data_IF_067911476156
#
_entry.id   IF_067911476156
#
_cell.length_a   1.000
_cell.length_b   1.000
_cell.length_c   1.000
_cell.angle_alpha   90.00
_cell.angle_beta   90.00
_cell.angle_gamma   90.00
#
_symmetry.space_group_name_H-M   'P 1'
#
loop_
_entity.id
_entity.type
_entity.pdbx_description
1 polymer ?
#
# COMPACT_ATOMS: atom_id res chain seq x y z
N UNK A 1 -30.58 -7.41 -7.73
CA UNK A 1 -29.24 -6.64 -8.05
C UNK A 1 -28.55 -7.19 -6.61
N UNK A 2 -27.10 -7.51 -6.73
CA UNK A 2 -26.26 -7.49 -5.41
C UNK A 2 -26.54 -6.22 -4.57
N UNK A 3 -26.53 -6.01 -3.77
CA UNK A 3 -26.54 -5.10 -2.66
C UNK A 3 -24.42 -5.16 -2.10
N UNK A 4 -23.93 -4.46 -3.07
CA UNK A 4 -22.73 -3.83 -2.62
C UNK A 4 -22.45 -3.28 -1.13
N UNK A 5 -22.65 -4.39 -0.28
CA UNK A 5 -22.61 -4.15 0.93
C UNK A 5 -20.73 -3.54 1.19
N UNK A 6 -20.74 -2.71 1.91
CA UNK A 6 -19.28 -1.49 2.24
C UNK A 6 -18.80 -2.38 4.28
N UNK A 7 -17.90 -3.07 3.91
CA UNK A 7 -17.94 -3.56 5.20
C UNK A 7 -17.16 -2.35 6.22
N UNK A 8 -18.19 -1.99 6.92
CA UNK A 8 -18.13 -0.77 7.64
C UNK A 8 -16.27 -1.20 8.97
N UNK A 9 -16.67 -2.44 9.09
CA UNK A 9 -14.81 -2.52 9.74
C UNK A 9 -13.58 -1.92 8.97
N UNK A 10 -13.88 -2.37 7.75
CA UNK A 10 -12.66 -2.05 6.94
C UNK A 10 -12.53 -0.18 6.37
N UNK A 11 -13.59 -0.14 6.71
CA UNK A 11 -14.13 1.66 6.21
C UNK A 11 -13.38 2.12 7.53
N UNK A 12 -13.91 1.40 8.66
CA UNK A 12 -13.10 2.36 9.99
C UNK A 12 -11.81 2.07 9.78
N UNK A 13 -10.91 1.20 9.63
CA UNK A 13 -9.83 0.38 9.52
C UNK A 13 -9.03 1.68 8.91
N UNK A 14 -9.65 2.00 7.55
CA UNK A 14 -8.51 2.80 6.84
C UNK A 14 -8.88 3.81 7.15
N UNK A 15 -9.98 4.67 7.49
CA UNK A 15 -10.06 6.20 8.37
C UNK A 15 -9.02 6.01 9.39
N UNK A 16 -8.97 5.28 10.29
CA UNK A 16 -8.00 5.30 11.45
C UNK A 16 -6.39 5.31 11.05
N UNK A 17 -6.16 4.11 9.78
CA UNK A 17 -4.47 4.32 9.58
C UNK A 17 -4.30 5.73 8.39
N UNK A 18 -5.34 5.98 8.38
CA UNK A 18 -4.81 7.54 7.61
C UNK A 18 -4.97 8.73 8.18
N UNK A 19 -5.46 8.74 9.73
CA UNK A 19 -5.72 10.07 10.35
C UNK A 19 -4.55 9.43 11.27
N UNK A 20 -3.96 8.28 11.69
CA UNK A 20 -2.90 7.76 12.57
C UNK A 20 -1.76 8.38 11.30
N UNK A 21 -1.40 8.05 10.18
CA UNK A 21 -0.52 8.81 9.06
C UNK A 21 -0.03 10.26 9.30
N UNK A 22 -1.49 10.76 8.94
CA UNK A 22 -1.75 12.39 8.98
C UNK A 22 -1.66 13.32 10.33
N UNK A 23 -1.60 12.58 11.64
CA UNK A 23 -1.07 12.74 12.67
C UNK A 23 0.50 12.72 13.13
N UNK A 24 0.76 11.61 12.62
CA UNK A 24 2.29 11.71 12.28
C UNK A 24 2.71 12.58 11.21
N UNK A 25 2.50 12.57 10.39
CA UNK A 25 3.21 13.71 9.01
C UNK A 25 1.76 14.31 8.69
N UNK A 26 1.66 15.74 8.70
CA UNK A 26 0.48 16.67 7.99
C UNK A 26 0.72 16.32 7.11
N UNK A 27 1.96 16.19 6.38
CA UNK A 27 1.91 16.23 4.74
C UNK A 27 2.40 14.51 4.62
N UNK A 28 0.84 13.88 3.85
CA UNK A 28 1.05 12.65 3.63
C UNK A 28 1.18 12.83 2.52
N UNK A 29 1.83 11.62 1.32
CA UNK A 29 1.89 11.02 0.23
C UNK A 29 0.64 9.52 0.59
N UNK A 30 -0.43 9.21 0.04
CA UNK A 30 -1.01 7.86 0.06
C UNK A 30 -0.30 7.03 -1.52
N UNK A 31 -0.39 6.34 -1.70
CA UNK A 31 0.04 5.26 -2.44
C UNK A 31 -1.35 4.36 -2.62
N UNK A 32 -1.82 3.78 -3.73
CA UNK A 32 -2.86 2.53 -3.97
C UNK A 32 -1.75 1.92 -4.96
N UNK A 33 -1.54 0.66 -4.49
CA UNK A 33 -0.38 -0.44 -4.83
C UNK A 33 -1.62 -1.83 -4.99
N UNK A 34 -1.49 -2.43 -6.30
CA UNK A 34 -2.13 -3.59 -6.16
C UNK A 34 -0.89 -4.96 -6.95
N UNK A 35 -0.69 -5.87 -5.58
CA UNK A 35 0.30 -6.92 -5.83
C UNK A 35 -0.31 -7.83 -6.12
N UNK A 36 0.67 -8.63 -7.30
CA UNK A 36 0.12 -9.39 -7.92
C UNK A 36 0.97 -10.84 -8.45
N UNK A 37 0.54 -11.75 -8.65
CA UNK A 37 1.59 -12.95 -8.05
C UNK A 37 1.85 -13.33 -9.47
N UNK A 38 2.81 -14.04 -10.33
CA UNK A 38 3.21 -14.53 -11.59
C UNK A 38 2.43 -15.70 -11.53
N UNK A 39 2.28 -15.74 -13.10
CA UNK A 39 0.94 -16.87 -13.55
C UNK A 39 1.55 -18.28 -13.04
N UNK A 40 2.95 -18.76 -12.94
CA UNK A 40 2.92 -19.92 -12.31
C UNK A 40 3.61 -19.96 -10.88
N UNK A 41 3.10 -18.64 -10.29
CA UNK A 41 3.89 -18.51 -8.70
C UNK A 41 2.84 -19.81 -7.80
N UNK A 42 3.28 -20.81 -6.89
CA UNK A 42 2.23 -21.45 -5.85
C UNK A 42 2.31 -20.36 -4.46
N UNK A 43 1.15 -20.13 -4.27
CA UNK A 43 1.04 -19.35 -3.09
C UNK A 43 0.18 -20.77 -2.14
N UNK A 44 0.17 -20.49 -0.88
CA UNK A 44 -0.53 -20.67 -0.16
C UNK A 44 -1.50 -20.27 0.62
N UNK A 45 -2.69 -20.18 1.61
CA UNK A 45 -3.78 -19.31 1.49
C UNK A 45 -3.29 -18.05 2.72
N UNK A 46 -2.17 -18.55 3.22
CA UNK A 46 -1.53 -17.54 3.89
C UNK A 46 -1.09 -16.11 3.96
N UNK A 47 -1.11 -14.98 4.91
CA UNK A 47 -0.55 -13.74 4.30
C UNK A 47 0.88 -13.65 4.45
N UNK A 48 1.54 -14.77 4.64
CA UNK A 48 2.97 -14.48 4.28
C UNK A 48 3.74 -13.44 3.17
N UNK A 49 3.48 -13.62 2.32
CA UNK A 49 3.71 -12.64 1.02
C UNK A 49 3.33 -10.99 1.54
N UNK A 50 2.55 -10.70 2.14
CA UNK A 50 2.17 -9.76 1.90
C UNK A 50 2.92 -8.97 3.48
N UNK A 51 3.39 -10.14 4.28
CA UNK A 51 3.69 -9.64 5.35
C UNK A 51 5.11 -9.68 4.90
N UNK A 52 5.80 -10.26 4.91
CA UNK A 52 7.30 -10.17 3.94
C UNK A 52 7.38 -8.76 3.03
N UNK A 53 6.56 -8.39 2.25
CA UNK A 53 6.44 -7.30 1.52
C UNK A 53 6.71 -6.10 2.42
N UNK A 54 5.90 -5.80 3.24
CA UNK A 54 5.62 -4.79 4.57
C UNK A 54 7.46 -4.66 4.84
N UNK A 55 7.61 -5.98 5.35
CA UNK A 55 8.85 -5.63 6.30
C UNK A 55 10.10 -5.29 5.37
N UNK A 56 10.12 -6.03 4.05
CA UNK A 56 11.00 -5.86 3.03
C UNK A 56 10.50 -4.28 2.68
N UNK A 57 9.87 -3.99 2.62
CA UNK A 57 9.75 -2.31 2.48
C UNK A 57 9.74 -1.14 3.04
N UNK A 58 9.64 -1.76 4.22
CA UNK A 58 10.05 -0.84 5.62
C UNK A 58 11.63 -0.63 6.10
N UNK A 59 12.10 -1.71 5.88
CA UNK A 59 13.68 -1.83 5.42
C UNK A 59 14.63 -0.83 4.24
N UNK A 60 14.35 -1.04 3.11
CA UNK A 60 14.36 -0.07 2.09
C UNK A 60 14.09 1.14 2.04
N UNK A 61 12.78 1.60 2.75
CA UNK A 61 12.64 2.65 2.68
C UNK A 61 13.23 3.72 4.08
N UNK A 62 13.97 3.12 5.01
CA UNK A 62 14.77 3.10 6.31
C UNK A 62 16.14 3.78 5.52
N UNK A 63 16.45 2.83 4.49
CA UNK A 63 17.68 2.70 4.18
C UNK A 63 17.98 3.91 3.31
N UNK A 64 17.02 4.36 2.20
CA UNK A 64 16.60 5.54 1.44
C UNK A 64 16.21 6.81 2.40
N UNK A 65 15.72 6.42 3.03
CA UNK A 65 15.80 7.83 4.22
C UNK A 65 17.11 8.31 4.86
N UNK A 66 17.71 7.19 5.62
CA UNK A 66 18.92 7.87 6.08
C UNK A 66 20.07 8.16 4.51
N UNK A 67 19.90 7.88 3.54
CA UNK A 67 20.66 8.48 2.55
C UNK A 67 20.01 9.71 2.15
N UNK A 68 18.88 10.18 1.93
CA UNK A 68 18.11 11.01 1.44
C UNK A 68 18.63 12.35 2.81
N UNK A 69 18.42 12.03 4.21
CA UNK A 69 18.85 12.96 4.74
C UNK A 69 20.22 13.08 4.83
N UNK A 70 21.40 12.73 5.13
CA UNK A 70 23.00 12.89 5.03
C UNK A 70 22.99 13.77 3.13
N UNK A 71 22.27 13.17 2.45
CA UNK A 71 22.02 14.23 1.10
C UNK A 71 21.74 15.28 1.35
N UNK A 72 20.69 15.49 1.82
CA UNK A 72 19.77 16.77 2.22
C UNK A 72 20.47 17.71 3.49
N UNK A 73 21.40 17.13 4.21
CA UNK A 73 21.95 17.52 6.06
C UNK A 73 20.39 17.79 6.69
N UNK A 74 19.74 17.20 7.01
CA UNK A 74 18.47 16.78 7.41
C UNK A 74 18.46 15.29 8.50
N UNK A 75 17.75 15.76 9.33
CA UNK A 75 17.32 14.55 10.14
C UNK A 75 15.74 14.82 10.75
N UNK A 76 14.86 13.66 9.63
CA UNK A 76 13.75 13.86 9.74
C UNK A 76 13.32 12.18 9.44
N UNK A 77 12.05 11.72 10.16
CA UNK A 77 12.12 10.29 9.50
C UNK A 77 10.55 10.24 8.70
N UNK A 78 10.50 8.82 8.10
CA UNK A 78 9.12 8.41 7.06
C UNK A 78 9.35 6.85 7.53
N UNK A 79 8.39 6.88 8.34
CA UNK A 79 7.66 5.77 8.70
C UNK A 79 6.23 5.44 7.62
N UNK A 80 6.38 4.39 7.54
CA UNK A 80 5.60 3.26 6.53
C UNK A 80 4.29 2.96 7.76
N UNK A 81 3.03 3.94 7.11
CA UNK A 81 2.04 3.55 7.59
C UNK A 81 1.48 2.84 6.15
N UNK A 82 0.32 1.81 6.70
CA UNK A 82 -0.31 1.01 5.46
C UNK A 82 -1.33 0.54 5.77
N UNK A 83 -2.71 -0.02 4.96
CA UNK A 83 -3.76 -1.02 5.22
C UNK A 83 -3.65 -2.22 3.77
N UNK A 84 -4.18 -3.33 3.96
CA UNK A 84 -4.27 -3.69 3.14
C UNK A 84 -5.13 -5.07 3.07
N UNK A 85 -5.93 -5.33 1.71
CA UNK A 85 -6.74 -6.40 1.74
C UNK A 85 -6.67 -7.12 0.85
N UNK A 86 -6.82 -8.65 0.46
CA UNK A 86 -6.77 -10.12 0.70
C UNK A 86 -7.93 -9.94 -0.48
N UNK A 87 -7.99 -10.01 -1.62
CA UNK A 87 -8.81 -10.61 -2.64
C UNK A 87 -8.85 -11.95 -3.49
N UNK A 88 -9.62 -12.64 -3.92
CA UNK A 88 -9.50 -13.80 -4.34
C UNK A 88 -10.47 -13.64 -6.13
N UNK A 89 -9.39 -13.68 -6.98
CA UNK A 89 -10.16 -12.79 -8.36
C UNK A 89 -11.52 -13.91 -8.27
N UNK A 90 -12.39 -13.38 -8.88
CA UNK A 90 -13.72 -14.10 -9.17
C UNK A 90 -13.30 -15.28 -10.56
N UNK A 91 -13.03 -14.84 -11.58
CA UNK A 91 -12.81 -15.27 -13.05
C UNK A 91 -11.52 -16.32 -12.89
N UNK A 92 -10.27 -16.08 -12.12
CA UNK A 92 -9.01 -16.58 -11.89
C UNK A 92 -8.81 -17.37 -10.73
N UNK A 93 -9.55 -17.67 -9.90
CA UNK A 93 -9.16 -18.16 -8.44
C UNK A 93 -8.24 -17.40 -7.79
N UNK A 94 -7.56 -15.96 -8.25
CA UNK A 94 -6.00 -15.78 -7.92
C UNK A 94 -6.23 -15.00 -7.15
N UNK A 95 -5.28 -15.38 -6.16
CA UNK A 95 -5.27 -14.36 -4.77
C UNK A 95 -4.17 -12.96 -5.31
N UNK A 96 -4.42 -11.71 -4.90
CA UNK A 96 -3.94 -10.67 -4.93
C UNK A 96 -3.89 -9.44 -3.77
N UNK A 97 -3.73 -8.58 -3.40
CA UNK A 97 -3.64 -7.55 -2.18
C UNK A 97 -3.75 -6.53 -3.17
N UNK A 98 -5.06 -5.42 -2.59
CA UNK A 98 -4.67 -4.10 -2.86
C UNK A 98 -4.20 -3.71 -1.29
N UNK A 99 -3.20 -3.04 -1.60
CA UNK A 99 -2.86 -2.02 -0.63
C UNK A 99 -2.09 -0.85 -0.57
N UNK A 100 -2.93 0.14 0.84
CA UNK A 100 -2.84 1.61 0.41
C UNK A 100 -1.37 1.64 1.42
N UNK A 101 -0.58 2.57 1.13
CA UNK A 101 0.62 2.99 1.27
C UNK A 101 0.48 4.55 1.77
N UNK A 102 1.37 4.73 2.99
CA UNK A 102 1.03 6.19 2.95
C UNK A 102 2.19 6.60 3.88
N UNK A 103 3.26 7.33 3.50
CA UNK A 103 4.21 8.07 3.80
C UNK A 103 4.64 9.65 3.99
N UNK A 104 5.92 9.89 4.39
CA UNK A 104 6.19 11.68 4.82
C UNK A 104 6.02 11.97 3.08
N UNK A 105 5.27 12.64 2.84
CA UNK A 105 5.29 13.72 1.68
C UNK A 105 6.60 14.52 1.52
N UNK A 106 7.28 14.69 2.49
CA UNK A 106 8.63 15.55 2.33
C UNK A 106 9.68 14.80 2.26
N UNK A 107 9.80 13.09 1.91
CA UNK A 107 10.44 12.72 1.39
C UNK A 107 10.00 11.89 -0.27
N UNK A 108 9.13 11.69 -0.24
CA UNK A 108 8.09 11.00 -1.47
C UNK A 108 7.32 12.31 -2.15
N UNK A 109 7.52 12.91 -3.28
CA UNK A 109 6.22 13.27 -4.31
C UNK A 109 5.40 12.65 -5.27
N UNK A 110 5.61 11.18 -4.95
CA UNK A 110 4.85 10.16 -5.62
C UNK A 110 5.58 8.77 -6.29
N UNK A 111 5.27 8.10 -6.93
CA UNK A 111 5.84 6.99 -6.79
C UNK A 111 7.56 7.21 -7.86
N UNK A 112 7.47 8.26 -7.91
CA UNK A 112 9.06 8.54 -8.48
C UNK A 112 9.51 8.60 -10.36
N UNK A 113 10.80 8.13 -10.69
CA UNK A 113 10.58 7.34 -12.24
C UNK A 113 10.47 6.26 -11.92
N UNK A 114 9.97 5.67 -13.21
CA UNK A 114 9.98 4.46 -13.37
C UNK A 114 10.68 3.82 -13.84
N UNK A 115 11.78 4.09 -13.98
CA UNK A 115 13.16 3.88 -14.52
C UNK A 115 14.26 4.12 -13.84
N UNK A 116 14.26 4.72 -12.56
CA UNK A 116 15.00 4.77 -11.13
C UNK A 116 15.13 4.08 -10.66
N UNK A 117 16.25 3.23 -10.38
CA UNK A 117 16.75 2.34 -9.56
C UNK A 117 16.51 2.52 -7.77
N UNK A 118 16.56 4.03 -7.48
CA UNK A 118 16.31 4.39 -6.59
C UNK A 118 14.60 5.51 -6.16
N UNK A 119 13.78 4.85 -6.85
CA UNK A 119 12.66 5.68 -7.07
C UNK A 119 11.67 4.81 -6.21
N UNK A 120 10.52 5.38 -5.99
CA UNK A 120 9.77 4.73 -4.36
C UNK A 120 9.18 3.37 -5.20
N UNK A 121 8.80 3.49 -6.49
CA UNK A 121 8.34 2.77 -7.40
C UNK A 121 9.46 1.52 -7.65
N UNK A 122 10.51 2.16 -7.83
CA UNK A 122 11.29 0.40 -7.27
C UNK A 122 11.79 -0.03 -6.43
N UNK A 123 11.78 1.14 -5.15
CA UNK A 123 11.36 0.46 -4.13
C UNK A 123 10.28 -0.64 -3.85
N UNK A 124 9.13 -0.60 -3.99
CA UNK A 124 8.04 -1.48 -3.80
C UNK A 124 7.98 -2.35 -4.75
N UNK A 125 8.93 -2.53 -6.49
CA UNK A 125 8.78 -3.72 -7.21
C UNK A 125 9.49 -4.47 -6.28
N UNK A 126 11.15 -3.77 -5.99
CA UNK A 126 12.11 -4.79 -5.45
C UNK A 126 11.37 -5.72 -4.14
N UNK A 127 10.38 -4.57 -3.13
CA UNK A 127 10.24 -5.49 -2.08
C UNK A 127 9.05 -6.41 -2.20
N UNK A 128 8.34 -6.41 -3.37
CA UNK A 128 7.36 -7.34 -3.37
C UNK A 128 8.22 -8.70 -4.14
N UNK A 129 9.08 -8.37 -5.68
CA UNK A 129 9.68 -9.63 -5.52
C UNK A 129 10.71 -10.34 -4.91
N UNK A 130 11.35 -9.99 -3.37
CA UNK A 130 11.94 -10.34 -2.35
C UNK A 130 10.94 -10.85 -1.73
N UNK A 131 10.03 -10.42 -1.55
CA UNK A 131 8.96 -11.03 -0.87
C UNK A 131 8.41 -12.06 -1.24
N UNK A 132 8.55 -13.35 -2.55
CA UNK A 132 8.45 -13.55 -3.61
C UNK A 132 9.40 -14.54 -3.66
N UNK A 133 10.43 -14.24 -3.37
CA UNK A 133 12.16 -14.99 -3.58
C UNK A 133 12.39 -15.26 -5.45
N UNK A 134 11.93 -14.01 -5.64
CA UNK A 134 12.12 -13.39 -7.51
C UNK A 134 12.99 -12.66 -7.55
N UNK A 135 13.66 -12.68 -8.81
CA UNK A 135 13.99 -11.60 -9.51
C UNK A 135 13.74 -10.64 -10.14
N UNK A 136 14.12 -9.29 -9.59
CA UNK A 136 13.01 -7.69 -9.72
C UNK A 136 13.71 -7.42 -11.36
N UNK A 137 14.38 -7.95 -12.18
CA UNK A 137 14.24 -7.76 -13.69
C UNK A 137 14.05 -8.51 -14.08
N UNK A 138 13.45 -9.46 -13.54
CA UNK A 138 12.78 -10.54 -14.78
C UNK A 138 11.18 -10.75 -14.52
N UNK A 139 10.68 -9.93 -13.18
CA UNK A 139 9.16 -10.07 -12.75
C UNK A 139 8.90 -8.14 -12.23
N UNK A 140 9.48 -7.52 -12.86
CA UNK A 140 9.17 -6.35 -12.75
C UNK A 140 7.61 -5.95 -13.27
N UNK A 141 6.78 -4.85 -12.35
CA UNK A 141 5.65 -4.72 -12.78
C UNK A 141 4.50 -5.88 -12.11
N UNK A 142 4.71 -6.63 -11.13
CA UNK A 142 4.34 -7.39 -10.45
C UNK A 142 3.31 -6.23 -9.10
N UNK A 143 3.81 -5.12 -9.07
CA UNK A 143 3.34 -4.33 -7.83
C UNK A 143 2.92 -2.77 -9.09
N UNK A 144 1.65 -3.06 -9.31
CA UNK A 144 1.14 -2.32 -10.26
C UNK A 144 0.56 -0.31 -9.42
N UNK A 145 0.98 0.63 -9.90
CA UNK A 145 0.47 1.70 -9.47
C UNK A 145 -0.74 1.83 -10.46
N UNK A 146 -2.36 1.66 -9.55
CA UNK A 146 -3.33 2.03 -9.85
C UNK A 146 -3.41 3.09 -11.00
N UNK A 147 -3.95 3.32 -11.93
CA UNK A 147 -4.43 4.49 -12.27
C UNK A 147 -5.23 5.93 -11.31
N UNK A 148 -4.56 6.96 -11.22
CA UNK A 148 -5.02 7.59 -10.17
C UNK A 148 -5.38 7.08 -8.79
N UNK A 149 -4.48 6.37 -8.55
CA UNK A 149 -3.91 6.14 -7.08
C UNK A 149 -2.99 6.48 -5.93
N UNK A 150 -2.72 8.05 -6.91
CA UNK A 150 -1.51 8.79 -6.21
C UNK A 150 -2.37 10.00 -4.76
N UNK A 151 -2.63 9.98 -4.07
CA UNK A 151 -3.72 11.02 -3.08
C UNK A 151 -2.31 12.24 -2.47
N UNK A 152 -2.81 13.53 -2.17
CA UNK A 152 -1.26 13.81 -1.40
C UNK A 152 -2.54 14.65 -0.70
N UNK A 153 -2.01 14.14 0.74
CA UNK A 153 -3.27 14.92 2.38
C UNK A 153 -2.34 16.11 2.55
N UNK A 154 -2.69 17.00 3.13
CA UNK A 154 -2.23 18.58 4.15
C UNK A 154 -3.43 18.98 4.72
N UNK A 155 -2.78 18.39 6.51
CA UNK A 155 -3.93 18.13 7.14
C UNK A 155 -4.34 20.33 7.74
N UNK A 156 -3.33 20.89 7.24
CA UNK A 156 -2.96 22.02 7.49
C UNK A 156 -3.71 22.92 5.90
N UNK A 157 -4.36 22.52 5.08
CA UNK A 157 -5.39 23.26 4.23
C UNK A 157 -6.58 23.23 4.69
N UNK A 158 -7.63 23.89 4.21
CA UNK A 158 -8.89 23.98 4.11
C UNK A 158 -9.22 23.10 3.86
N UNK A 159 -9.26 22.47 2.75
CA UNK A 159 -9.87 20.98 2.21
C UNK A 159 -9.32 19.71 2.48
N UNK A 160 -8.43 19.73 3.51
CA UNK A 160 -8.03 18.49 4.07
C UNK A 160 -9.35 17.57 4.26
N UNK A 161 -10.32 17.96 5.01
CA UNK A 161 -11.69 16.54 4.87
C UNK A 161 -11.62 16.02 3.21
N UNK A 162 -12.38 17.29 2.34
CA UNK A 162 -12.36 16.94 1.17
C UNK A 162 -11.12 15.83 0.40
N UNK A 163 -10.13 16.03 0.56
CA UNK A 163 -8.81 14.85 0.90
C UNK A 163 -8.96 13.29 1.08
N UNK A 164 -9.57 13.96 2.30
CA UNK A 164 -9.93 12.33 2.88
C UNK A 164 -10.78 11.61 2.22
N UNK A 165 -11.74 12.63 2.15
CA UNK A 165 -12.92 11.90 1.66
C UNK A 165 -13.00 11.14 0.00
N UNK A 166 -12.03 11.56 -0.74
CA UNK A 166 -11.79 10.96 -2.12
C UNK A 166 -10.90 9.86 -1.85
N UNK A 167 -9.94 10.18 -1.13
CA UNK A 167 -9.32 8.88 -0.64
C UNK A 167 -9.82 7.78 -0.33
N UNK A 168 -10.71 7.90 0.82
CA UNK A 168 -11.85 6.79 1.35
C UNK A 168 -12.83 6.68 0.48
N UNK A 169 -13.41 7.33 -0.94
CA UNK A 169 -13.95 7.23 -1.86
C UNK A 169 -13.17 6.01 -2.07
N UNK A 170 -11.90 6.39 -3.18
CA UNK A 170 -11.17 5.32 -3.73
C UNK A 170 -10.74 3.84 -2.91
N UNK A 171 -10.75 4.14 -2.02
CA UNK A 171 -10.90 3.15 -1.02
C UNK A 171 -11.61 1.95 -0.74
N UNK A 172 -13.53 2.30 -0.89
CA UNK A 172 -14.38 1.87 -0.79
C UNK A 172 -14.66 0.71 -1.83
N UNK A 173 -13.24 0.43 -2.84
CA UNK A 173 -13.29 -0.81 -3.98
C UNK A 173 -12.90 -2.00 -2.87
N UNK A 174 -11.76 -1.60 -2.14
CA UNK A 174 -11.19 -2.55 -0.86
C UNK A 174 -12.05 -3.42 0.00
N UNK A 175 -13.19 -2.24 -0.04
CA UNK A 175 -14.06 -2.37 1.18
C UNK A 175 -15.04 -3.36 1.17
N UNK A 176 -15.10 -3.55 -0.29
CA UNK A 176 -16.20 -4.31 -0.81
C UNK A 176 -16.54 -5.86 -0.35
N UNK A 177 -17.26 -6.28 -0.08
CA UNK A 177 -17.06 -7.56 1.02
C UNK A 177 -17.52 -9.01 0.12
N UNK A 178 -18.17 -9.08 -1.39
CA UNK A 178 -18.27 -9.94 -2.22
C UNK A 178 -16.83 -10.68 -3.11
N UNK A 179 -15.73 -9.99 -2.86
CA UNK A 179 -14.62 -10.26 -3.18
C UNK A 179 -13.09 -10.69 -2.34
N UNK A 180 -14.07 -10.83 -0.74
CA UNK A 180 -13.92 -11.46 -0.01
C UNK A 180 -13.58 -12.87 0.38
N UNK A 181 -12.54 -13.37 0.63
CA UNK A 181 -12.53 -15.02 1.47
C UNK A 181 -12.35 -14.80 2.70
N UNK A 182 -13.52 -15.10 3.88
CA UNK A 182 -13.58 -14.99 5.09
C UNK A 182 -13.59 -16.87 5.31
N UNK A 183 -13.89 -18.08 4.42
CA UNK A 183 -13.83 -19.14 5.40
C UNK A 183 -12.68 -19.90 5.34
N UNK A 184 -11.69 -19.38 4.72
CA UNK A 184 -10.17 -20.27 5.03
C UNK A 184 -9.44 -19.71 6.25
N UNK A 185 -9.65 -19.33 6.97
CA UNK A 185 -9.43 -19.02 8.38
C UNK A 185 -7.79 -17.90 8.22
N UNK A 186 -7.98 -17.08 7.10
CA UNK A 186 -6.52 -16.67 7.50
C UNK A 186 -7.38 -14.83 7.22
N UNK A 187 -6.65 -13.88 7.71
CA UNK A 187 -7.07 -12.29 7.73
C UNK A 187 -7.56 -11.80 6.75
N UNK A 188 -8.68 -11.47 5.95
CA UNK A 188 -8.66 -10.61 4.59
C UNK A 188 -8.30 -8.75 4.67
N UNK A 189 -7.77 -8.36 5.84
CA UNK A 189 -7.18 -7.22 5.87
C UNK A 189 -6.05 -7.19 7.27
N UNK A 190 -5.45 -6.77 7.04
CA UNK A 190 -3.88 -5.95 7.94
C UNK A 190 -3.97 -4.40 7.55
N UNK A 191 -2.92 -4.10 8.71
CA UNK A 191 -2.79 -2.49 9.11
C UNK A 191 -1.76 -2.54 9.75
N UNK A 192 -0.92 -1.28 9.56
CA UNK A 192 0.10 -0.94 10.84
C UNK A 192 -0.92 -0.62 12.40
N UNK A 193 -0.48 -1.08 12.84
CA UNK A 193 -0.86 0.18 14.41
C UNK A 193 -0.09 1.01 14.66
N UNK A 194 -0.69 1.57 15.62
CA UNK A 194 0.00 2.76 16.30
C UNK A 194 1.57 2.74 16.39
#
# INVERSE_FOLDING_TARGET
>A
MQHNSLNAYYQQAFYDVIRNAVDEFPRTLALRVDLRFPRHYQYGDSNKEVTRFIESLKAKLLVDCQRKNLRWKRNRSNRLRYAWVREVGELNRRKHYHVLLLLNKDFYHGAGNYNADDSLYALIQQAWCSALGLDTEQYSGLANMTENGCFYLNRKLPNYMQQVNELLKRMEYMAKDHTKSYDDGYRSIGMSRR
#
